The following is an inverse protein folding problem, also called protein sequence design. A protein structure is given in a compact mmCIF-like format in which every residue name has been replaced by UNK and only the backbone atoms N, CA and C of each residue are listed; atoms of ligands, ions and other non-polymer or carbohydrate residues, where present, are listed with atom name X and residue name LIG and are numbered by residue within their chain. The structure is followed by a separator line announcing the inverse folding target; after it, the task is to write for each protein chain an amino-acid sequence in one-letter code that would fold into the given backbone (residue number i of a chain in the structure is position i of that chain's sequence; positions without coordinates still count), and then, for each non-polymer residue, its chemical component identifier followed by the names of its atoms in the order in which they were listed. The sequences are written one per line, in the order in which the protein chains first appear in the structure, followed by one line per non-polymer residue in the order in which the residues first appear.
data_IF_657611281883
#
_entry.id   IF_657611281883
#
_cell.length_a   1.000
_cell.length_b   1.000
_cell.length_c   1.000
_cell.angle_alpha   90.00
_cell.angle_beta   90.00
_cell.angle_gamma   90.00
#
_symmetry.space_group_name_H-M   'P 1'
#
loop_
_entity.id
_entity.type
_entity.pdbx_description
1 polymer ?
#
# COMPACT_ATOMS: atom_id res chain seq x y z
N UNK A 1 6.72 -1.74 -10.21
CA UNK A 1 7.33 -2.50 -8.93
C UNK A 1 6.05 -2.75 -8.18
N UNK A 2 5.94 -3.85 -7.51
CA UNK A 2 4.97 -3.94 -6.40
C UNK A 2 5.30 -3.53 -5.01
N UNK A 3 4.01 -3.28 -4.19
CA UNK A 3 4.70 -3.30 -2.83
C UNK A 3 4.54 -4.44 -2.41
N UNK A 4 5.41 -5.19 -1.05
CA UNK A 4 5.27 -6.11 -0.43
C UNK A 4 5.83 -5.89 0.83
N UNK A 5 5.30 -7.39 1.76
CA UNK A 5 5.01 -7.34 3.28
C UNK A 5 6.33 -6.83 3.77
N UNK A 6 6.79 -7.14 3.34
CA UNK A 6 8.72 -6.50 3.95
C UNK A 6 9.56 -5.25 3.52
N UNK A 7 8.52 -4.24 3.40
CA UNK A 7 8.88 -3.07 2.88
C UNK A 7 8.45 -2.17 4.01
N UNK A 8 8.73 -1.26 4.73
CA UNK A 8 8.18 -0.49 5.56
C UNK A 8 7.19 0.42 5.20
N UNK A 9 6.21 1.03 6.41
CA UNK A 9 5.31 1.97 5.07
C UNK A 9 5.44 3.69 5.37
N UNK A 10 6.42 3.87 5.81
CA UNK A 10 7.35 5.08 5.44
C UNK A 10 8.09 4.96 4.01
N UNK A 11 9.31 3.88 4.23
CA UNK A 11 9.64 3.83 2.65
C UNK A 11 8.67 3.48 1.72
N UNK A 12 7.55 3.56 1.57
CA UNK A 12 6.59 2.90 0.58
C UNK A 12 5.85 4.70 0.41
N UNK A 13 5.88 5.02 1.09
CA UNK A 13 5.07 6.50 1.11
C UNK A 13 5.96 7.24 0.67
N UNK A 14 7.30 7.34 1.03
CA UNK A 14 8.71 7.94 0.03
C UNK A 14 8.55 7.72 -1.26
N UNK A 15 8.64 6.30 -1.95
CA UNK A 15 7.90 6.00 -3.09
C UNK A 15 6.89 6.61 -3.88
N UNK A 16 5.74 6.31 -2.72
CA UNK A 16 4.46 6.28 -3.27
C UNK A 16 3.47 7.23 -2.27
N UNK A 17 3.46 8.75 -2.28
CA UNK A 17 2.53 9.27 -2.00
C UNK A 17 1.56 9.23 -1.63
N UNK A 18 0.82 8.80 -3.10
CA UNK A 18 -0.32 8.25 -3.10
C UNK A 18 -1.06 7.02 -1.62
N UNK A 19 -0.06 6.26 -1.31
CA UNK A 19 -0.42 5.29 -0.75
C UNK A 19 -0.49 5.81 0.93
N UNK A 20 0.01 7.26 1.41
CA UNK A 20 -0.16 7.85 2.84
C UNK A 20 -1.48 7.65 3.32
N UNK A 21 -2.97 7.93 2.71
CA UNK A 21 -3.81 7.96 2.71
C UNK A 21 -5.06 6.59 3.46
N UNK A 22 -4.14 5.33 2.67
CA UNK A 22 -4.17 4.24 3.23
C UNK A 22 -3.68 3.60 4.43
N UNK A 23 -2.66 3.93 5.02
CA UNK A 23 -1.70 3.65 5.95
C UNK A 23 -3.05 4.45 7.33
N UNK A 24 -3.31 5.71 7.01
CA UNK A 24 -4.18 5.69 8.24
C UNK A 24 -5.39 5.56 8.51
N UNK A 25 -6.33 4.51 7.02
CA UNK A 25 -7.52 4.13 6.93
C UNK A 25 -7.25 2.78 7.64
N UNK A 26 -6.24 2.25 8.02
CA UNK A 26 -5.90 0.97 8.26
C UNK A 26 -4.84 0.90 9.95
N UNK A 27 -4.75 2.72 10.14
CA UNK A 27 -4.49 2.83 11.42
C UNK A 27 -3.35 1.76 11.67
N UNK A 28 -2.60 2.57 10.69
CA UNK A 28 -0.98 1.49 10.12
C UNK A 28 0.01 3.17 10.39
N UNK A 29 0.77 2.88 11.74
CA UNK A 29 1.78 3.77 11.81
C UNK A 29 2.90 4.13 10.56
N UNK A 30 3.24 5.13 10.00
CA UNK A 30 4.58 5.13 8.90
C UNK A 30 5.80 4.74 10.01
N UNK A 31 5.92 3.61 10.12
CA UNK A 31 6.83 2.82 10.50
C UNK A 31 8.53 2.82 10.20
N UNK A 32 9.53 2.79 10.03
CA UNK A 32 10.52 2.36 9.47
C UNK A 32 10.58 0.61 9.65
N UNK A 33 9.86 0.25 10.25
CA UNK A 33 9.57 -1.35 10.40
C UNK A 33 8.18 -2.11 9.47
N UNK A 34 8.93 -3.26 9.22
CA UNK A 34 8.43 -4.11 8.26
C UNK A 34 6.33 -3.88 8.30
N UNK A 35 5.71 -4.38 7.14
CA UNK A 35 4.26 -4.33 7.07
C UNK A 35 3.91 -5.49 7.98
N UNK A 36 4.80 -7.04 7.61
CA UNK A 36 4.43 -7.99 8.33
C UNK A 36 4.55 -8.04 10.04
N UNK A 37 5.54 -7.11 10.51
CA UNK A 37 6.22 -7.06 11.69
C UNK A 37 5.01 -5.76 12.84
N UNK A 38 4.31 -4.62 11.91
CA UNK A 38 3.50 -4.06 12.68
C UNK A 38 2.06 -4.34 12.48
N UNK A 39 1.56 -5.13 11.35
CA UNK A 39 0.03 -5.46 11.01
C UNK A 39 0.03 -6.82 11.23
N UNK A 40 -0.94 -7.40 11.63
CA UNK A 40 -1.75 -8.80 11.93
C UNK A 40 -1.68 -9.27 10.53
N UNK A 41 -1.24 -10.68 10.61
CA UNK A 41 -0.67 -11.13 9.54
C UNK A 41 -2.22 -11.76 8.39
N UNK A 42 -3.57 -11.48 9.07
CA UNK A 42 -4.60 -11.65 8.74
C UNK A 42 -5.15 -9.97 7.95
N UNK A 43 -4.41 -8.93 8.33
CA UNK A 43 -4.68 -7.40 7.79
C UNK A 43 -3.28 -7.40 6.84
N UNK A 44 -2.66 -7.83 6.61
CA UNK A 44 -1.36 -7.91 5.64
C UNK A 44 -1.75 -8.05 4.20
N UNK A 45 -2.57 -9.06 4.16
CA UNK A 45 -3.15 -9.41 2.78
C UNK A 45 -4.14 -8.13 1.89
N UNK A 46 -4.80 -7.89 2.68
CA UNK A 46 -6.03 -6.75 2.64
C UNK A 46 -5.33 -5.39 2.00
N UNK A 47 -4.60 -5.25 2.76
CA UNK A 47 -3.65 -3.79 3.18
C UNK A 47 -2.79 -3.51 1.73
N UNK A 48 -2.02 -4.88 1.36
CA UNK A 48 -1.03 -4.79 0.15
C UNK A 48 -2.16 -4.48 -0.50
N UNK A 49 -3.40 -5.36 -0.96
CA UNK A 49 -3.97 -5.33 -1.99
C UNK A 49 -4.79 -4.05 -2.14
N UNK A 50 -4.81 -3.17 -0.91
CA UNK A 50 -5.57 -1.79 -1.21
C UNK A 50 -4.00 -0.82 -1.76
N UNK A 51 -3.22 -1.27 -1.11
CA UNK A 51 -1.62 -0.45 -1.80
C UNK A 51 -1.36 -0.71 -3.03
N UNK A 52 -1.08 -1.96 -3.20
CA UNK A 52 -0.50 -1.97 -5.31
C UNK A 52 -2.23 -1.79 -6.17
N UNK A 53 -3.30 -1.50 -5.64
CA UNK A 53 -4.43 -1.10 -6.29
C UNK A 53 -4.41 0.86 -6.51
N UNK A 54 -3.91 0.78 -5.45
CA UNK A 54 -3.40 2.65 -5.81
C UNK A 54 -2.44 2.78 -6.43
N UNK A 55 -1.32 2.20 -6.33
CA UNK A 55 0.20 2.57 -7.25
C UNK A 55 -0.25 1.78 -8.56
N UNK A 56 -0.85 0.94 -9.30
CA UNK A 56 -1.25 0.17 -9.79
C UNK A 56 -2.66 0.83 -10.78
N UNK A 57 -3.48 1.10 -10.05
CA UNK A 57 -4.89 2.05 -10.42
C UNK A 57 -4.11 3.64 -11.03
N UNK A 58 -2.49 3.75 -11.13
CA UNK A 58 -1.74 5.27 -11.65
C UNK A 58 -1.75 4.78 -12.81
N UNK A 59 -2.03 3.42 -13.35
CA UNK A 59 -1.75 2.88 -14.94
C UNK A 59 -3.02 2.64 -15.25
N UNK A 60 -4.50 2.82 -15.03
CA UNK A 60 -6.07 2.15 -15.31
C UNK A 60 -6.72 3.94 -15.35
N UNK A 61 -6.29 4.29 -15.88
CA UNK A 61 -7.87 5.10 -16.69
C UNK A 61 -7.90 4.75 -18.05
N UNK A 62 -8.88 4.45 -18.67
CA UNK A 62 -9.07 4.60 -19.73
C UNK A 62 -9.16 2.45 -20.41
N UNK A 63 -9.82 1.71 -20.94
CA UNK A 63 -10.77 1.91 -21.59
C UNK A 63 -12.71 1.66 -21.07
N UNK A 64 -13.30 2.55 -20.93
CA UNK A 64 -14.54 2.32 -21.05
C UNK A 64 -14.95 2.76 -23.12
N UNK A 65 -15.48 1.76 -23.60
CA UNK A 65 -15.74 1.90 -24.74
C UNK A 65 -14.72 0.91 -25.84
N UNK A 66 -15.58 -0.09 -26.13
CA UNK A 66 -15.58 -1.17 -27.45
C UNK A 66 -17.04 -1.43 -27.95
#
# INVERSE_FOLDING_TARGET
MVIQSNMSPKAIVEVWETTAPIFVKFNVPLADKTLESIVDSEIVPILLTELNAAVGSSTATCIEGG
#
